data_IF_941243446898
#
_entry.id   IF_941243446898
#
_cell.length_a   1.000
_cell.length_b   1.000
_cell.length_c   1.000
_cell.angle_alpha   90.00
_cell.angle_beta   90.00
_cell.angle_gamma   90.00
#
_symmetry.space_group_name_H-M   'P 1'
#
loop_
_entity.id
_entity.type
_entity.pdbx_description
1 polymer ?
#
# COMPACT_ATOMS: atom_id res chain seq x y z
N UNK A 1 1.58 39.48 -18.44
CA UNK A 1 1.91 38.45 -17.05
C UNK A 1 1.74 40.16 -16.20
N UNK A 2 1.08 39.74 -15.17
CA UNK A 2 0.15 40.49 -14.24
C UNK A 2 1.68 40.53 -13.19
N UNK A 3 2.26 41.48 -13.06
CA UNK A 3 3.58 41.12 -11.97
C UNK A 3 2.57 41.62 -10.90
N UNK A 4 3.20 40.82 -9.76
CA UNK A 4 2.80 41.37 -8.52
C UNK A 4 3.50 42.22 -7.66
N UNK A 5 2.81 43.00 -7.42
CA UNK A 5 3.59 44.42 -6.70
C UNK A 5 4.56 43.98 -5.41
N UNK A 6 5.82 44.54 -5.08
CA UNK A 6 6.47 44.28 -4.17
C UNK A 6 6.28 44.28 -2.83
N UNK A 7 6.23 43.18 -1.82
CA UNK A 7 5.48 43.65 -0.46
C UNK A 7 5.98 44.85 0.28
N UNK A 8 5.15 45.52 0.79
CA UNK A 8 5.54 46.77 1.72
C UNK A 8 7.06 46.78 2.28
N UNK A 9 7.82 47.69 2.25
CA UNK A 9 9.06 47.01 3.55
C UNK A 9 8.60 46.92 4.98
N UNK A 10 9.09 45.97 5.36
CA UNK A 10 8.53 45.43 7.14
C UNK A 10 8.00 44.34 6.90
N UNK A 11 7.19 43.76 6.10
CA UNK A 11 6.40 42.66 6.04
C UNK A 11 7.32 41.86 5.92
N UNK A 12 6.90 40.80 7.03
CA UNK A 12 7.97 39.37 6.64
C UNK A 12 7.22 38.39 5.48
N UNK A 13 8.39 38.44 4.54
CA UNK A 13 8.01 37.51 3.22
C UNK A 13 7.15 36.19 3.57
N UNK A 14 5.80 36.68 2.83
CA UNK A 14 4.94 35.22 3.03
C UNK A 14 5.77 33.85 2.52
N UNK A 15 5.68 33.36 3.94
CA UNK A 15 6.57 32.49 4.12
C UNK A 15 5.87 30.88 3.15
N UNK A 16 6.40 31.04 1.96
CA UNK A 16 6.01 30.27 0.85
C UNK A 16 6.04 28.50 1.27
N UNK A 17 4.52 28.48 1.41
CA UNK A 17 4.01 26.50 1.82
C UNK A 17 5.60 25.83 1.85
N UNK A 18 6.17 25.18 2.65
CA UNK A 18 7.38 24.60 2.55
C UNK A 18 7.45 23.44 1.42
N UNK A 19 7.60 23.24 0.41
CA UNK A 19 7.20 22.40 -0.47
C UNK A 19 7.52 20.60 0.47
N UNK A 20 7.26 20.35 1.50
CA UNK A 20 6.83 19.34 2.19
C UNK A 20 6.28 18.27 2.53
N UNK A 21 4.61 18.64 2.30
CA UNK A 21 3.62 17.85 2.90
C UNK A 21 3.38 16.56 1.65
N UNK A 22 3.25 17.24 -0.04
CA UNK A 22 2.85 15.95 -0.63
C UNK A 22 3.93 14.76 -0.65
N UNK A 23 5.03 14.71 -0.77
CA UNK A 23 6.31 13.75 -0.94
C UNK A 23 6.56 12.98 0.45
N UNK A 24 6.20 13.49 1.33
CA UNK A 24 6.41 12.91 2.94
C UNK A 24 5.24 12.10 3.01
N UNK A 25 3.76 12.76 2.73
CA UNK A 25 3.03 11.52 2.83
C UNK A 25 2.44 10.65 2.09
N UNK A 26 3.45 10.25 0.36
CA UNK A 26 3.08 9.54 -0.37
C UNK A 26 4.33 8.56 0.23
N UNK A 27 5.20 8.31 0.60
CA UNK A 27 6.17 7.80 1.31
C UNK A 27 5.44 6.52 2.39
N UNK A 28 4.81 7.60 3.21
CA UNK A 28 4.16 7.05 4.44
C UNK A 28 2.83 6.33 4.38
N UNK A 29 2.17 7.13 3.23
CA UNK A 29 0.68 6.05 2.31
C UNK A 29 0.95 4.92 1.72
N UNK A 30 2.16 4.82 1.20
CA UNK A 30 2.96 3.85 0.57
C UNK A 30 3.20 2.76 1.76
N UNK A 31 4.08 2.88 2.80
CA UNK A 31 4.42 2.50 3.80
C UNK A 31 3.55 1.67 4.49
N UNK A 32 2.26 2.04 4.93
CA UNK A 32 1.06 1.94 5.60
C UNK A 32 0.40 1.05 4.97
N UNK A 33 0.38 0.95 3.03
CA UNK A 33 -0.89 0.47 2.60
C UNK A 33 0.00 -1.30 2.18
N UNK A 34 1.65 -1.20 2.64
CA UNK A 34 1.85 -2.59 2.66
C UNK A 34 2.08 -3.09 4.30
N UNK A 35 2.24 -2.26 5.39
CA UNK A 35 2.44 -2.55 6.83
C UNK A 35 1.75 -2.70 7.71
N UNK A 36 0.50 -1.84 7.53
CA UNK A 36 -0.41 -1.71 8.46
C UNK A 36 -2.00 -2.42 8.73
N UNK A 37 -1.77 -3.30 9.39
CA UNK A 37 -2.66 -4.71 9.36
C UNK A 37 -3.37 -5.57 8.23
N UNK A 38 -1.97 -5.87 7.60
CA UNK A 38 -2.92 -6.43 6.29
C UNK A 38 -4.20 -7.92 6.43
N UNK A 39 -5.36 -6.99 5.39
CA UNK A 39 -5.16 -6.54 4.58
C UNK A 39 -5.71 -5.09 4.49
N UNK A 40 -6.11 -4.47 5.84
CA UNK A 40 -6.97 -3.16 6.36
C UNK A 40 -6.51 -2.29 6.03
N UNK A 41 -4.59 -1.85 6.18
CA UNK A 41 -4.05 -0.47 5.51
C UNK A 41 -3.60 -0.65 4.07
N UNK A 42 -3.74 -1.72 3.54
CA UNK A 42 -3.69 -1.74 1.49
C UNK A 42 -5.58 -1.25 1.54
N UNK A 43 -6.42 -1.58 2.03
CA UNK A 43 -7.67 -1.30 1.33
C UNK A 43 -8.05 0.66 2.44
N UNK A 44 -7.55 0.62 3.35
CA UNK A 44 -7.92 2.43 3.66
C UNK A 44 -6.93 3.32 2.93
N UNK A 45 -5.38 2.78 2.54
CA UNK A 45 -4.69 3.45 1.55
C UNK A 45 -5.12 3.93 0.40
N UNK A 46 -5.60 2.58 -0.18
CA UNK A 46 -6.58 2.52 -1.45
C UNK A 46 -7.52 3.93 -2.43
N UNK A 47 -8.23 4.46 -1.05
CA UNK A 47 -8.95 5.50 -0.83
C UNK A 47 -8.37 6.71 -0.30
N UNK A 48 -7.98 6.56 1.00
CA UNK A 48 -6.75 7.79 1.35
C UNK A 48 -5.85 8.30 0.18
N UNK A 49 -5.02 7.44 -0.11
CA UNK A 49 -4.24 7.89 -1.26
C UNK A 49 -4.78 8.42 -2.85
N UNK A 50 -5.85 7.70 -2.96
CA UNK A 50 -6.57 7.70 -4.89
C UNK A 50 -6.10 8.93 -5.58
N UNK A 51 -5.81 10.41 -5.21
CA UNK A 51 -5.21 11.28 -5.36
C UNK A 51 -4.14 11.23 -6.52
N UNK A 52 -3.20 10.28 -5.59
CA UNK A 52 -1.70 9.81 -5.88
C UNK A 52 -1.76 8.69 -6.78
N UNK A 53 -1.03 8.78 -8.46
CA UNK A 53 -1.17 7.35 -9.06
C UNK A 53 -0.29 6.41 -8.57
N UNK A 54 1.15 6.26 -7.70
CA UNK A 54 1.75 5.64 -7.53
C UNK A 54 1.33 5.07 -5.90
N UNK A 55 0.88 5.64 -5.05
CA UNK A 55 -0.01 5.52 -3.70
C UNK A 55 -1.27 4.41 -4.50
N UNK A 56 -1.93 5.15 -4.55
CA UNK A 56 -3.23 4.16 -5.48
C UNK A 56 -2.49 2.79 -6.28
N UNK A 57 -1.75 3.32 -6.88
CA UNK A 57 -1.17 1.70 -7.38
C UNK A 57 -0.51 0.37 -6.41
N UNK A 58 0.57 1.44 -5.40
CA UNK A 58 0.92 0.12 -4.19
C UNK A 58 0.04 -0.33 -3.46
N UNK A 59 -1.26 0.50 -3.38
CA UNK A 59 -2.14 0.15 -2.20
C UNK A 59 -3.19 -1.14 -3.10
N UNK A 60 -3.20 -0.86 -4.41
CA UNK A 60 -3.84 -1.24 -5.12
C UNK A 60 -3.37 -2.80 -5.33
N UNK A 61 -1.75 -2.74 -5.56
CA UNK A 61 -0.89 -4.28 -5.54
C UNK A 61 -1.36 -4.97 -4.21
N UNK A 62 -1.46 -4.10 -3.12
CA UNK A 62 -1.09 -4.99 -2.08
C UNK A 62 -2.65 -5.50 -1.84
N UNK A 63 -3.47 -4.49 -1.81
CA UNK A 63 -4.76 -5.14 -1.54
C UNK A 63 -4.98 -6.67 -2.37
N UNK A 64 -4.32 -6.87 -3.84
CA UNK A 64 -4.54 -8.05 -4.37
C UNK A 64 -3.50 -8.71 -3.74
N UNK A 65 -2.58 -8.71 -3.01
CA UNK A 65 -1.42 -9.89 -2.74
C UNK A 65 -2.07 -10.27 -1.32
N UNK A 66 -2.41 -9.23 -0.78
CA UNK A 66 -2.91 -8.81 0.86
C UNK A 66 -4.18 -10.12 0.90
N UNK A 67 -4.86 -9.67 -0.18
CA UNK A 67 -6.30 -10.22 -0.26
C UNK A 67 -6.41 -11.91 -0.66
N UNK A 68 -5.54 -11.89 -2.05
CA UNK A 68 -5.60 -13.53 -2.11
C UNK A 68 -4.65 -14.24 -0.76
N UNK A 69 -4.10 -13.64 -0.32
CA UNK A 69 -3.31 -14.13 1.00
C UNK A 69 -4.60 -14.56 2.30
N UNK A 70 -5.44 -14.01 2.73
CA UNK A 70 -6.48 -13.76 2.97
C UNK A 70 -7.33 -14.99 3.28
N UNK A 71 -7.14 -14.66 1.79
CA UNK A 71 -8.53 -16.02 0.53
C UNK A 71 -7.73 -17.48 0.95
N UNK A 72 -6.55 -17.45 0.78
CA UNK A 72 -6.10 -18.74 0.97
C UNK A 72 -5.98 -18.90 3.01
N UNK A 73 -5.94 -18.23 3.44
CA UNK A 73 -5.95 -18.41 4.98
C UNK A 73 -7.57 -19.11 4.83
N UNK A 74 -8.50 -18.40 4.59
CA UNK A 74 -9.82 -18.80 4.78
C UNK A 74 -10.48 -20.54 4.32
N UNK A 75 -9.73 -20.63 2.90
CA UNK A 75 -9.89 -22.01 2.82
C UNK A 75 -9.18 -22.99 3.56
N UNK A 76 -7.57 -22.55 3.76
CA UNK A 76 -6.87 -23.58 5.02
C UNK A 76 -7.95 -23.90 6.38
N UNK A 77 -8.68 -22.30 6.42
CA UNK A 77 -8.80 -22.54 7.98
C UNK A 77 -9.88 -23.33 8.07
N UNK A 78 -10.80 -23.69 6.81
CA UNK A 78 -12.50 -24.17 6.79
C UNK A 78 -11.91 -25.85 6.22
N UNK A 79 -10.97 -25.84 5.58
CA UNK A 79 -10.81 -27.32 5.52
C UNK A 79 -9.77 -28.18 6.94
N UNK A 80 -9.39 -27.23 7.98
CA UNK A 80 -8.81 -27.88 9.34
C UNK A 80 -9.96 -28.27 10.24
N UNK A 81 -10.79 -27.63 10.05
CA UNK A 81 -12.86 -27.90 10.72
C UNK A 81 -13.18 -29.52 10.25
N UNK A 82 -13.07 -29.73 8.65
CA UNK A 82 -13.40 -31.14 8.09
C UNK A 82 -12.12 -32.29 8.55
N UNK A 83 -10.90 -31.48 8.64
CA UNK A 83 -9.67 -32.68 8.59
C UNK A 83 -8.79 -32.26 9.91
N UNK A 84 -8.84 -32.89 10.75
CA UNK A 84 -7.77 -32.12 11.83
C UNK A 84 -6.25 -31.97 11.41
N UNK A 85 -5.83 -33.09 10.36
CA UNK A 85 -4.21 -32.80 10.14
C UNK A 85 -4.45 -31.72 9.35
N UNK A 86 -4.91 -30.83 8.59
CA UNK A 86 -4.69 -29.26 8.51
C UNK A 86 -4.38 -28.26 9.14
N UNK A 87 -4.19 -28.39 10.32
CA UNK A 87 -3.47 -27.01 11.50
C UNK A 87 -2.22 -27.62 11.57
N UNK A 88 -1.38 -28.11 10.74
CA UNK A 88 0.21 -27.99 10.25
C UNK A 88 0.06 -27.05 8.52
N UNK A 89 -0.49 -27.39 8.49
CA UNK A 89 -0.98 -26.40 6.93
C UNK A 89 -1.26 -24.76 7.43
N UNK A 90 -1.71 -24.21 8.32
CA UNK A 90 -2.08 -23.09 8.90
C UNK A 90 -1.07 -22.42 9.27
N UNK A 91 0.21 -23.23 10.13
CA UNK A 91 1.49 -22.81 10.80
C UNK A 91 2.47 -22.41 9.40
N UNK A 92 1.88 -23.30 8.56
CA UNK A 92 3.24 -23.20 7.68
C UNK A 92 2.86 -22.44 6.78
N UNK A 93 1.23 -21.82 6.39
CA UNK A 93 0.72 -20.75 6.10
C UNK A 93 1.22 -19.58 6.80
N UNK A 94 0.98 -19.20 8.20
CA UNK A 94 1.05 -18.10 8.80
C UNK A 94 2.91 -17.96 8.58
N UNK A 95 3.45 -18.72 8.33
CA UNK A 95 5.26 -18.43 8.48
C UNK A 95 5.36 -17.70 6.59
N UNK A 96 4.83 -18.76 5.50
CA UNK A 96 4.58 -17.54 4.45
C UNK A 96 4.10 -16.58 3.95
N UNK A 97 2.88 -16.29 5.08
CA UNK A 97 2.31 -15.08 4.94
C UNK A 97 3.12 -14.18 5.53
N UNK A 98 3.95 -14.35 6.83
CA UNK A 98 4.58 -13.30 7.48
C UNK A 98 5.90 -12.88 7.02
N UNK A 99 6.64 -13.99 5.95
CA UNK A 99 7.69 -13.34 5.10
C UNK A 99 6.96 -12.84 3.70
N UNK A 100 6.05 -13.29 3.26
CA UNK A 100 5.22 -11.99 2.16
C UNK A 100 4.78 -10.37 2.34
N UNK A 101 4.51 -10.84 3.66
CA UNK A 101 4.23 -9.62 4.27
C UNK A 101 5.19 -8.44 4.69
N UNK A 102 6.92 -9.42 5.42
CA UNK A 102 7.83 -8.61 5.45
C UNK A 102 8.37 -8.12 4.06
N UNK A 103 8.85 -8.78 3.16
CA UNK A 103 8.97 -8.46 1.94
C UNK A 103 8.49 -6.91 1.80
N UNK A 104 6.73 -7.01 1.84
CA UNK A 104 6.14 -5.99 1.01
C UNK A 104 6.24 -5.14 2.03
N UNK A 105 6.71 -4.60 2.86
CA UNK A 105 7.03 -3.95 3.99
C UNK A 105 8.68 -3.20 3.56
N UNK A 106 9.28 -4.53 3.35
CA UNK A 106 10.84 -3.86 3.50
C UNK A 106 10.64 -2.89 1.73
N UNK A 107 10.23 -3.25 0.63
CA UNK A 107 10.37 -2.92 -0.38
C UNK A 107 9.17 -1.60 -0.45
N UNK A 108 8.41 -1.84 0.64
CA UNK A 108 7.69 0.05 0.57
C UNK A 108 8.40 0.78 1.51
N UNK A 109 9.21 0.60 1.91
CA UNK A 109 10.37 1.25 2.71
C UNK A 109 11.44 1.63 1.75
N UNK A 110 12.20 0.75 0.74
CA UNK A 110 12.97 0.96 -0.09
C UNK A 110 12.13 2.10 -1.22
N UNK A 111 11.00 1.96 -1.46
CA UNK A 111 10.44 2.50 -2.45
C UNK A 111 10.42 4.20 -2.41
N UNK A 112 10.39 4.69 -0.92
CA UNK A 112 10.37 5.96 -0.92
C UNK A 112 9.12 6.95 -1.58
N UNK A 113 8.20 6.22 -1.29
CA UNK A 113 6.66 6.19 -1.86
C UNK A 113 6.72 6.26 -3.74
N UNK A 114 7.68 5.35 -4.65
CA UNK A 114 7.57 5.17 -5.82
C UNK A 114 6.76 3.68 -5.53
N UNK A 115 6.44 3.14 -6.69
CA UNK A 115 5.62 1.97 -7.11
C UNK A 115 6.61 0.91 -6.89
N UNK A 116 6.27 0.31 -5.98
CA UNK A 116 6.51 -1.35 -5.53
C UNK A 116 6.82 -2.58 -6.39
N UNK A 117 7.96 -2.99 -6.17
CA UNK A 117 7.99 -4.08 -7.57
C UNK A 117 8.24 -4.94 -6.71
N UNK A 118 7.04 -6.01 -6.59
CA UNK A 118 7.21 -7.18 -5.52
C UNK A 118 7.38 -8.12 -6.37
N UNK A 119 8.99 -8.83 -6.37
CA UNK A 119 9.13 -9.69 -6.56
C UNK A 119 8.39 -10.99 -6.77
N UNK A 120 8.75 -12.00 -8.15
CA UNK A 120 7.46 -13.11 -8.12
C UNK A 120 5.87 -12.92 -8.61
N UNK A 121 5.15 -12.04 -7.34
CA UNK A 121 3.95 -11.88 -7.55
C UNK A 121 3.69 -10.29 -8.01
N UNK A 122 4.26 -9.57 -8.44
CA UNK A 122 4.49 -8.42 -8.62
C UNK A 122 3.63 -8.05 -9.95
N UNK A 123 4.25 -8.81 -11.21
CA UNK A 123 3.65 -9.73 -12.26
C UNK A 123 2.10 -9.82 -12.60
N UNK A 124 2.20 -10.79 -11.38
CA UNK A 124 0.71 -11.29 -11.29
C UNK A 124 -0.14 -10.34 -10.71
N UNK A 125 -0.04 -9.87 -9.99
CA UNK A 125 -0.90 -8.98 -8.90
C UNK A 125 -1.18 -7.57 -10.09
N UNK A 126 0.01 -6.98 -10.64
CA UNK A 126 0.08 -5.93 -11.62
C UNK A 126 -1.15 -6.66 -13.19
N UNK A 127 -1.92 -7.72 -12.83
CA UNK A 127 -3.09 -7.92 -14.03
C UNK A 127 -3.99 -7.66 -13.23
N UNK A 128 -4.13 -7.45 -11.73
CA UNK A 128 -6.05 -7.12 -11.14
C UNK A 128 -5.50 -5.61 -10.72
N UNK A 129 -4.50 -5.09 -10.69
CA UNK A 129 -4.05 -3.56 -10.19
C UNK A 129 -5.40 -2.60 -10.68
N UNK A 130 -5.67 -2.67 -12.35
CA UNK A 130 -6.62 -1.72 -12.75
C UNK A 130 -7.96 -1.93 -12.26
N UNK A 131 -8.72 -3.38 -12.21
CA UNK A 131 -9.83 -3.27 -11.61
C UNK A 131 -9.65 -3.30 -10.39
N UNK A 132 -8.75 -3.71 -9.58
CA UNK A 132 -8.80 -3.01 -8.39
C UNK A 132 -8.90 -1.23 -8.08
N UNK A 133 -7.94 -0.73 -8.49
CA UNK A 133 -8.05 0.87 -8.61
C UNK A 133 -9.09 1.63 -9.35
N UNK A 134 -10.30 0.78 -10.08
CA UNK A 134 -11.63 0.98 -10.29
C UNK A 134 -12.58 0.70 -9.08
N UNK A 135 -12.42 0.86 -8.23
CA UNK A 135 -13.13 0.67 -6.73
C UNK A 135 -12.80 2.12 -6.15
N UNK A 136 -11.91 2.80 -6.46
CA UNK A 136 -11.24 4.15 -5.75
C UNK A 136 -11.30 4.85 -6.76
N UNK A 137 -12.43 5.03 -6.86
CA UNK A 137 -13.10 6.38 -8.34
C UNK A 137 -13.45 7.59 -7.30
#
# INVERSE_FOLDING_TARGET
MSQIPPPPPGQPAPMGAAPGGSASNKNLYTILAWGLFPPIGSLIFLFAGKDDPDVKYNAAQAVVIHGAALAVYIILWVLTIIVVFFGILLFIWGLVWFLLWLVGVILAFQASGRRVNFPVLGSMAASYVPMIEAWAK
#
